data_IF_513963621875
#
_entry.id   IF_513963621875
#
_cell.length_a   1.000
_cell.length_b   1.000
_cell.length_c   1.000
_cell.angle_alpha   90.00
_cell.angle_beta   90.00
_cell.angle_gamma   90.00
#
_symmetry.space_group_name_H-M   'P 1'
#
loop_
_entity.id
_entity.type
_entity.pdbx_description
1 polymer ?
#
# COMPACT_ATOMS: atom_id res chain seq x y z
N UNK A 1 -12.22 16.22 63.36
CA UNK A 1 -11.78 18.34 63.17
C UNK A 1 -11.56 18.43 61.89
N UNK A 2 -12.56 18.98 61.02
CA UNK A 2 -12.39 19.75 59.17
C UNK A 2 -12.00 18.85 58.89
N UNK A 3 -12.46 18.46 57.35
CA UNK A 3 -13.41 18.80 56.17
C UNK A 3 -12.51 20.46 55.95
N UNK A 4 -11.78 19.90 54.22
CA UNK A 4 -12.23 20.82 53.54
C UNK A 4 -12.29 20.38 52.24
N UNK A 5 -13.22 20.11 51.61
CA UNK A 5 -13.75 20.09 50.29
C UNK A 5 -13.37 20.88 49.09
N UNK A 6 -12.63 21.20 48.17
CA UNK A 6 -12.78 21.66 47.33
C UNK A 6 -12.53 21.10 45.61
N UNK A 7 -13.58 21.06 45.36
CA UNK A 7 -14.25 20.82 44.42
C UNK A 7 -13.85 22.03 42.59
N UNK A 8 -13.29 21.55 41.85
CA UNK A 8 -12.83 22.72 40.78
C UNK A 8 -13.85 22.37 39.04
N UNK A 9 -14.87 22.09 39.29
CA UNK A 9 -15.62 21.92 38.03
C UNK A 9 -15.74 23.22 37.77
N UNK A 10 -15.13 23.69 36.79
CA UNK A 10 -15.72 25.23 35.69
C UNK A 10 -14.92 24.79 34.45
N UNK A 11 -15.19 24.82 33.44
CA UNK A 11 -14.63 24.69 32.14
C UNK A 11 -15.06 26.06 32.07
N UNK A 12 -14.39 27.14 31.13
CA UNK A 12 -14.75 28.29 30.26
C UNK A 12 -15.11 28.14 28.43
N UNK A 13 -16.95 28.23 28.60
CA UNK A 13 -16.95 28.70 27.37
C UNK A 13 -16.31 29.07 26.34
N UNK A 14 -16.46 28.36 25.29
CA UNK A 14 -15.35 29.46 23.35
C UNK A 14 -16.64 29.60 23.06
N UNK A 15 -17.56 30.57 22.65
CA UNK A 15 -18.09 31.20 21.98
C UNK A 15 -16.90 31.33 21.01
N UNK A 16 -17.39 31.28 19.48
CA UNK A 16 -16.65 31.86 18.17
C UNK A 16 -17.52 31.24 17.30
N UNK A 17 -18.54 31.95 16.72
CA UNK A 17 -19.02 31.85 15.25
C UNK A 17 -18.29 32.49 14.41
N UNK A 18 -17.23 32.16 13.57
CA UNK A 18 -16.91 32.56 12.23
C UNK A 18 -17.07 32.21 11.02
N UNK A 19 -18.31 33.11 10.96
CA UNK A 19 -18.72 33.03 9.37
C UNK A 19 -17.46 33.08 8.31
N UNK A 20 -17.72 32.16 7.23
CA UNK A 20 -16.53 31.86 6.40
C UNK A 20 -17.19 31.98 4.97
N UNK A 21 -18.18 32.44 4.33
CA UNK A 21 -18.86 32.44 3.02
C UNK A 21 -17.26 32.47 2.01
N UNK A 22 -17.20 31.25 1.77
CA UNK A 22 -16.39 31.06 0.30
C UNK A 22 -17.16 31.37 -0.81
N UNK A 23 -16.03 32.19 -2.00
CA UNK A 23 -16.89 32.51 -3.14
C UNK A 23 -16.83 31.49 -4.06
N UNK A 24 -17.86 30.91 -4.65
CA UNK A 24 -17.81 30.06 -5.82
C UNK A 24 -17.48 30.58 -6.86
N UNK A 25 -16.63 30.09 -7.78
CA UNK A 25 -16.04 30.05 -8.87
C UNK A 25 -17.11 29.99 -9.72
N UNK A 26 -17.81 31.10 -10.81
CA UNK A 26 -18.13 31.03 -11.84
C UNK A 26 -17.53 30.09 -13.10
N UNK A 27 -18.53 29.68 -13.64
CA UNK A 27 -18.13 29.27 -15.36
C UNK A 27 -17.95 30.07 -15.82
N UNK A 28 -16.89 29.81 -17.27
CA UNK A 28 -16.96 30.66 -18.30
C UNK A 28 -18.12 30.03 -19.51
N UNK A 29 -19.04 30.94 -19.81
CA UNK A 29 -19.78 30.42 -21.02
C UNK A 29 -19.08 31.02 -22.12
N UNK A 30 -19.49 29.63 -22.70
CA UNK A 30 -18.80 29.25 -24.59
C UNK A 30 -19.45 30.08 -25.50
N UNK A 31 -18.84 30.40 -26.37
CA UNK A 31 -19.31 31.21 -27.71
C UNK A 31 -20.20 30.00 -28.46
N UNK A 32 -21.36 30.33 -29.32
CA UNK A 32 -21.99 29.57 -30.21
C UNK A 32 -20.73 29.68 -31.84
N UNK A 33 -20.15 28.80 -32.17
CA UNK A 33 -20.28 28.35 -33.74
C UNK A 33 -20.83 27.39 -34.29
N UNK A 34 -21.66 27.89 -34.97
CA UNK A 34 -22.17 27.17 -36.54
C UNK A 34 -21.07 26.67 -37.61
N UNK A 35 -21.10 25.86 -38.45
CA UNK A 35 -20.16 25.85 -39.50
C UNK A 35 -19.22 24.42 -40.54
N UNK A 36 -20.44 24.11 -40.97
CA UNK A 36 -19.51 23.22 -42.27
C UNK A 36 -18.42 21.62 -42.28
N UNK A 37 -19.78 21.07 -42.78
CA UNK A 37 -19.54 19.49 -43.38
C UNK A 37 -17.87 19.73 -43.87
N UNK A 38 -17.36 18.59 -43.57
CA UNK A 38 -15.93 18.02 -43.68
C UNK A 38 -16.00 16.91 -43.94
N UNK A 39 -16.36 15.92 -44.56
CA UNK A 39 -15.49 14.35 -44.58
C UNK A 39 -14.50 14.28 -44.65
N UNK A 40 -13.94 14.28 -43.51
CA UNK A 40 -12.21 13.56 -43.43
C UNK A 40 -12.26 12.36 -43.26
N UNK A 41 -11.56 11.40 -44.36
CA UNK A 41 -11.34 9.89 -43.74
C UNK A 41 -10.48 9.51 -42.89
N UNK A 42 -11.72 8.62 -42.25
CA UNK A 42 -10.83 8.10 -41.03
C UNK A 42 -9.74 7.21 -41.52
N UNK A 43 -8.33 7.37 -41.62
CA UNK A 43 -7.37 7.01 -41.94
C UNK A 43 -7.31 5.74 -40.60
N UNK A 44 -7.48 4.42 -40.99
CA UNK A 44 -7.36 3.31 -39.75
C UNK A 44 -5.57 2.94 -39.82
N UNK A 45 -5.39 4.13 -38.61
CA UNK A 45 -3.76 3.70 -38.37
C UNK A 45 -4.08 2.75 -37.05
N UNK A 46 -3.78 1.38 -37.69
CA UNK A 46 -3.73 -0.19 -36.76
C UNK A 46 -2.45 0.80 -36.22
N UNK A 47 -2.46 0.70 -34.93
CA UNK A 47 -1.68 1.00 -34.10
C UNK A 47 -1.32 -0.52 -33.62
N UNK A 48 -0.13 -0.81 -33.74
CA UNK A 48 1.02 -1.62 -33.50
C UNK A 48 1.13 -1.49 -32.01
N UNK A 49 -0.29 -1.78 -30.94
CA UNK A 49 0.04 -2.25 -29.79
C UNK A 49 0.91 -2.77 -29.09
N UNK A 50 1.82 -2.32 -28.31
CA UNK A 50 2.94 -3.06 -27.63
C UNK A 50 2.67 -4.72 -27.30
N UNK A 51 3.22 -5.44 -27.84
CA UNK A 51 2.96 -6.73 -27.51
C UNK A 51 3.69 -7.35 -26.42
N UNK A 52 4.00 -6.56 -25.57
CA UNK A 52 4.67 -6.22 -23.83
C UNK A 52 3.51 -5.61 -22.83
N UNK A 53 2.48 -5.32 -23.33
CA UNK A 53 1.79 -4.67 -22.01
C UNK A 53 0.25 -5.76 -21.13
N UNK A 54 0.30 -6.82 -21.78
CA UNK A 54 -1.15 -7.81 -21.50
C UNK A 54 -0.66 -8.03 -20.07
N UNK A 55 -1.68 -7.51 -19.13
CA UNK A 55 -1.10 -8.55 -17.60
C UNK A 55 -1.06 -9.84 -17.44
N UNK A 56 -2.24 -10.43 -18.02
CA UNK A 56 -2.58 -12.35 -18.12
C UNK A 56 -0.90 -12.32 -18.67
N UNK A 57 -0.61 -12.15 -19.52
CA UNK A 57 0.88 -12.63 -19.54
C UNK A 57 2.00 -12.33 -18.69
N UNK A 58 1.93 -11.40 -18.26
CA UNK A 58 2.89 -10.75 -17.13
C UNK A 58 2.30 -11.50 -16.04
N UNK A 59 1.55 -12.34 -15.29
CA UNK A 59 0.76 -12.75 -14.11
C UNK A 59 1.21 -14.07 -14.90
N UNK A 60 1.11 -14.91 -16.22
CA UNK A 60 1.40 -16.13 -16.22
C UNK A 60 3.36 -16.44 -16.11
N UNK A 61 3.89 -15.19 -16.73
CA UNK A 61 4.94 -15.10 -16.29
C UNK A 61 5.56 -15.22 -14.79
N UNK A 62 5.12 -14.46 -14.18
CA UNK A 62 5.30 -14.31 -12.95
C UNK A 62 5.70 -15.69 -12.30
N UNK A 63 4.05 -16.36 -12.16
CA UNK A 63 3.65 -17.73 -11.99
C UNK A 63 5.27 -19.01 -12.58
N UNK A 64 5.12 -18.58 -13.90
CA UNK A 64 6.08 -19.58 -14.54
C UNK A 64 7.69 -19.60 -13.57
N UNK A 65 7.96 -17.95 -13.14
CA UNK A 65 9.23 -17.89 -12.86
C UNK A 65 9.26 -18.51 -11.03
N UNK A 66 8.01 -18.34 -10.63
CA UNK A 66 8.20 -18.73 -9.12
C UNK A 66 8.02 -20.39 -9.45
N UNK A 67 7.72 -20.99 -9.94
CA UNK A 67 7.23 -22.55 -10.10
C UNK A 67 8.59 -23.09 -10.45
N UNK A 68 9.86 -22.43 -10.44
CA UNK A 68 11.18 -22.94 -11.17
C UNK A 68 11.79 -23.01 -9.43
N UNK A 69 10.89 -21.85 -9.16
CA UNK A 69 12.33 -22.27 -7.30
C UNK A 69 11.03 -23.11 -6.31
N UNK A 70 9.77 -23.16 -6.78
CA UNK A 70 8.83 -24.20 -5.82
C UNK A 70 8.49 -24.70 -6.53
N UNK A 71 9.04 -26.30 -6.67
CA UNK A 71 7.95 -27.07 -7.37
C UNK A 71 6.58 -27.73 -6.17
N UNK A 72 5.68 -28.25 -6.74
CA UNK A 72 4.78 -28.82 -6.19
C UNK A 72 3.37 -27.77 -5.41
N UNK A 73 3.46 -26.69 -5.47
CA UNK A 73 3.28 -25.80 -4.75
C UNK A 73 2.55 -24.90 -5.38
N UNK A 74 1.94 -25.03 -6.80
CA UNK A 74 1.13 -24.25 -7.83
C UNK A 74 0.07 -23.37 -7.35
N UNK A 75 -0.91 -24.01 -6.48
CA UNK A 75 -2.05 -23.34 -5.43
C UNK A 75 -1.45 -22.53 -5.03
N UNK A 76 -0.76 -23.02 -4.06
CA UNK A 76 -0.22 -21.96 -2.88
C UNK A 76 0.11 -20.34 -3.71
N UNK A 77 0.90 -20.34 -4.91
CA UNK A 77 1.22 -19.85 -5.71
C UNK A 77 0.06 -18.80 -6.04
N UNK A 78 -0.76 -19.44 -6.67
CA UNK A 78 -2.16 -18.93 -7.20
C UNK A 78 -3.19 -18.22 -6.33
N UNK A 79 -2.55 -18.37 -5.00
CA UNK A 79 -3.34 -17.53 -3.74
C UNK A 79 -2.66 -17.04 -3.50
N UNK A 80 -1.60 -16.44 -3.74
CA UNK A 80 -0.13 -15.35 -3.51
C UNK A 80 -0.83 -14.51 -4.53
N UNK A 81 -0.75 -14.64 -5.66
CA UNK A 81 -1.15 -13.85 -6.77
C UNK A 81 -2.36 -13.34 -6.93
N UNK A 82 -3.26 -13.99 -6.35
CA UNK A 82 -4.90 -13.50 -6.23
C UNK A 82 -4.89 -12.32 -5.38
N UNK A 83 -4.71 -12.69 -4.34
CA UNK A 83 -4.57 -11.50 -2.84
C UNK A 83 -3.67 -10.50 -3.19
N UNK A 84 -2.61 -10.47 -3.80
CA UNK A 84 -1.79 -9.55 -4.75
C UNK A 84 -2.58 -8.33 -5.41
N UNK A 85 -3.18 -9.00 -6.13
CA UNK A 85 -4.04 -8.22 -7.00
C UNK A 85 -5.60 -7.91 -6.30
N UNK A 86 -5.96 -8.23 -5.44
CA UNK A 86 -6.88 -7.97 -4.76
C UNK A 86 -6.04 -7.17 -3.42
N UNK A 87 -5.09 -6.77 -3.54
CA UNK A 87 -4.61 -5.97 -1.83
C UNK A 87 -5.03 -6.27 -0.85
N UNK A 88 -5.13 -7.54 -0.82
CA UNK A 88 -5.07 -8.74 0.35
C UNK A 88 -4.28 -9.34 1.26
N UNK A 89 -4.49 -10.10 2.08
CA UNK A 89 -3.33 -10.72 3.01
C UNK A 89 -3.44 -12.35 2.61
N UNK A 90 -2.81 -13.07 2.72
CA UNK A 90 -2.62 -14.61 3.01
C UNK A 90 -2.56 -15.10 4.51
N UNK A 91 -2.65 -16.53 4.90
CA UNK A 91 -2.11 -16.99 5.96
C UNK A 91 -1.79 -18.22 5.25
N UNK A 92 -1.04 -18.19 5.04
CA UNK A 92 -0.55 -19.85 4.40
C UNK A 92 0.13 -20.97 5.81
N UNK A 93 -0.71 -21.87 5.87
CA UNK A 93 -0.62 -22.93 6.41
C UNK A 93 0.12 -24.14 6.18
N UNK A 94 0.80 -25.01 6.81
CA UNK A 94 1.35 -26.02 6.32
C UNK A 94 2.43 -26.83 7.29
N UNK A 95 2.66 -27.59 6.83
CA UNK A 95 4.01 -28.55 7.94
C UNK A 95 5.37 -27.55 7.59
N UNK A 96 6.12 -28.05 8.59
CA UNK A 96 7.21 -27.23 8.34
C UNK A 96 8.20 -27.83 7.87
N UNK A 97 8.68 -27.11 7.04
CA UNK A 97 9.77 -27.46 6.03
C UNK A 97 8.92 -27.86 4.19
N UNK A 98 7.93 -27.24 4.07
CA UNK A 98 7.50 -27.01 2.91
C UNK A 98 8.27 -25.87 1.86
N UNK A 99 8.96 -25.23 2.36
CA UNK A 99 9.43 -23.46 1.55
C UNK A 99 8.64 -22.47 1.56
N UNK A 100 7.54 -22.45 3.07
CA UNK A 100 6.56 -21.33 2.63
C UNK A 100 7.40 -20.18 2.28
N UNK A 101 8.43 -19.49 3.47
CA UNK A 101 9.51 -18.42 3.25
C UNK A 101 10.40 -18.39 1.63
N UNK A 102 11.05 -19.17 1.12
CA UNK A 102 11.68 -19.11 -0.03
C UNK A 102 9.94 -18.91 -1.17
N UNK A 103 9.22 -19.68 -0.82
CA UNK A 103 7.83 -19.21 -2.12
C UNK A 103 7.84 -17.71 -2.00
N UNK A 104 7.56 -16.83 -0.84
CA UNK A 104 6.81 -15.86 -0.67
C UNK A 104 8.11 -14.83 -1.07
N UNK A 105 9.72 -15.57 -1.10
CA UNK A 105 10.67 -14.66 -1.42
C UNK A 105 11.23 -15.13 -3.03
N UNK A 106 10.62 -15.69 -3.27
CA UNK A 106 10.63 -16.05 -5.09
C UNK A 106 9.64 -15.15 -5.66
N UNK A 107 8.43 -15.17 -5.15
CA UNK A 107 7.26 -14.44 -6.03
C UNK A 107 7.54 -12.64 -5.71
N UNK A 108 8.23 -12.60 -4.37
CA UNK A 108 8.96 -11.01 -4.66
C UNK A 108 9.65 -10.52 -5.07
N UNK A 109 10.77 -11.55 -5.51
CA UNK A 109 11.54 -11.28 -6.64
C UNK A 109 11.26 -11.13 -8.06
N UNK A 110 10.24 -12.17 -8.05
CA UNK A 110 9.67 -12.16 -9.64
C UNK A 110 9.09 -10.93 -9.83
N UNK A 111 8.50 -10.19 -8.91
CA UNK A 111 7.90 -9.51 -9.44
C UNK A 111 8.65 -7.68 -8.56
N UNK A 112 9.88 -8.03 -8.47
CA UNK A 112 10.54 -6.66 -8.24
C UNK A 112 10.11 -5.99 -6.96
N UNK A 113 9.65 -6.59 -6.04
CA UNK A 113 9.10 -6.07 -4.97
C UNK A 113 9.87 -6.01 -3.36
N UNK A 114 10.03 -4.91 -2.88
CA UNK A 114 10.93 -5.31 -1.69
C UNK A 114 10.02 -6.09 -0.67
N UNK A 115 10.80 -6.72 -0.06
CA UNK A 115 10.55 -8.02 0.99
C UNK A 115 10.83 -7.68 2.19
N UNK A 116 9.98 -7.57 3.33
CA UNK A 116 10.73 -7.81 4.25
C UNK A 116 10.18 -8.80 5.76
N UNK A 117 11.05 -9.23 6.50
CA UNK A 117 10.32 -10.67 7.56
C UNK A 117 10.56 -9.98 8.51
N UNK A 118 9.42 -10.83 9.73
CA UNK A 118 9.26 -10.34 11.23
C UNK A 118 9.06 -11.58 11.55
N UNK A 119 9.56 -12.22 12.45
CA UNK A 119 9.53 -13.29 13.45
C UNK A 119 8.60 -12.64 14.48
N UNK A 120 7.60 -13.35 14.42
CA UNK A 120 6.56 -12.80 16.09
C UNK A 120 7.37 -13.75 17.25
N UNK A 121 8.14 -13.29 17.72
CA UNK A 121 8.64 -13.71 19.32
C UNK A 121 7.94 -12.88 20.49
N UNK A 122 7.39 -13.72 21.80
CA UNK A 122 6.70 -12.86 23.15
C UNK A 122 7.36 -11.66 23.41
N UNK A 123 8.87 -11.26 23.15
CA UNK A 123 9.92 -9.98 23.53
C UNK A 123 9.49 -9.14 22.02
N UNK A 124 8.97 -9.10 21.41
CA UNK A 124 8.60 -8.38 20.13
C UNK A 124 7.88 -7.19 20.93
N UNK A 125 8.09 -6.11 20.78
CA UNK A 125 8.12 -4.60 20.56
C UNK A 125 7.00 -4.09 19.56
N UNK A 126 6.29 -3.11 19.86
CA UNK A 126 5.38 -3.20 18.65
C UNK A 126 6.07 -1.65 18.08
N UNK A 127 7.42 -0.94 18.30
CA UNK A 127 8.49 -0.37 17.80
C UNK A 127 9.09 -0.97 16.60
N UNK A 128 9.66 -2.49 17.33
CA UNK A 128 10.60 -2.83 15.76
C UNK A 128 9.37 -3.09 14.85
N UNK A 129 8.39 -3.17 14.98
CA UNK A 129 7.26 -3.44 13.69
C UNK A 129 7.38 -2.21 12.83
N UNK A 130 6.80 -1.42 13.61
CA UNK A 130 6.31 0.15 13.04
C UNK A 130 7.57 0.94 13.10
N UNK A 131 8.59 0.72 13.74
CA UNK A 131 9.68 1.72 14.03
C UNK A 131 9.82 2.60 15.18
N UNK A 132 10.61 3.53 14.95
CA UNK A 132 10.62 4.64 16.40
C UNK A 132 11.28 5.73 16.02
N UNK A 133 11.28 6.64 16.78
CA UNK A 133 11.75 7.99 16.70
C UNK A 133 13.04 7.78 17.49
N UNK A 134 14.17 8.46 16.83
CA UNK A 134 16.12 8.22 17.31
C UNK A 134 16.20 9.63 17.34
N UNK A 135 16.61 9.99 18.56
CA UNK A 135 17.31 11.56 18.65
C UNK A 135 19.08 11.63 18.09
N UNK A 136 19.22 12.26 16.99
CA UNK A 136 20.55 12.34 16.72
C UNK A 136 21.26 13.40 17.89
N UNK A 137 22.08 13.33 18.54
CA UNK A 137 22.95 13.59 19.28
C UNK A 137 23.65 14.86 18.61
N UNK A 138 23.75 14.70 16.98
CA UNK A 138 24.63 15.62 16.46
C UNK A 138 24.23 16.21 15.77
N UNK A 139 23.10 16.74 15.22
CA UNK A 139 21.91 17.37 14.69
C UNK A 139 21.02 18.18 15.47
N UNK A 140 20.99 17.47 17.05
CA UNK A 140 20.12 17.94 18.10
C UNK A 140 18.59 18.07 17.43
N UNK A 141 17.95 16.85 16.32
CA UNK A 141 16.73 16.53 15.75
C UNK A 141 16.49 15.10 16.34
N UNK A 142 14.90 14.62 15.79
CA UNK A 142 14.79 13.55 15.97
C UNK A 142 14.25 13.23 14.74
N UNK A 143 14.51 11.81 14.37
CA UNK A 143 14.23 11.11 13.11
C UNK A 143 13.56 9.83 13.55
N UNK A 144 12.56 9.76 12.19
CA UNK A 144 11.57 8.40 12.31
C UNK A 144 12.49 7.79 11.71
N UNK A 145 13.06 6.79 12.27
CA UNK A 145 13.25 5.47 11.92
C UNK A 145 12.40 3.96 11.17
N UNK A 146 12.18 3.80 10.26
CA UNK A 146 10.81 3.10 9.70
C UNK A 146 10.86 1.53 10.03
N UNK A 147 10.25 1.13 10.70
CA UNK A 147 10.12 -0.48 10.99
C UNK A 147 9.86 -1.23 9.58
N UNK A 148 9.95 -2.85 9.69
CA UNK A 148 9.90 -3.68 8.68
C UNK A 148 8.61 -3.43 8.32
N UNK A 149 7.30 -2.92 8.63
CA UNK A 149 5.91 -2.72 8.72
C UNK A 149 5.81 -1.82 6.89
N UNK A 150 7.09 -1.46 6.67
CA UNK A 150 6.77 -0.25 5.62
C UNK A 150 7.63 -1.06 4.82
N UNK A 151 6.82 -1.85 3.61
CA UNK A 151 7.47 -3.07 2.79
C UNK A 151 6.27 -3.24 1.95
N UNK A 152 6.76 -3.61 0.48
CA UNK A 152 5.43 -3.88 -0.21
C UNK A 152 4.95 -5.37 -0.09
N UNK A 153 6.24 -6.27 0.78
CA UNK A 153 5.66 -7.08 0.95
C UNK A 153 6.07 -7.83 2.09
N UNK A 154 5.47 -8.19 3.27
CA UNK A 154 5.56 -8.08 4.97
C UNK A 154 5.44 -9.95 5.16
N UNK A 155 6.71 -10.34 5.37
CA UNK A 155 6.21 -11.83 5.88
C UNK A 155 6.19 -11.87 7.47
N UNK A 156 5.05 -12.17 7.99
CA UNK A 156 4.80 -12.51 9.53
C UNK A 156 5.12 -14.14 10.23
N UNK A 157 6.41 -14.22 10.55
CA UNK A 157 6.56 -15.60 10.41
C UNK A 157 6.80 -15.91 12.17
N UNK A 158 5.85 -17.12 12.85
CA UNK A 158 6.39 -17.24 13.72
C UNK A 158 7.81 -17.68 14.29
#
# INVERSE_FOLDING_TARGET
MSTDSTDPTRAPGIAGEADTSAPHPQAPEGPDASGTHGATQVSSSSSHGEAGSDPRRRLVAVRSEVGKAVVGQEAAVTGLVIALLAGGHVLLEGVPGVAKTLLVRSLATAMDMETKRIQFTPDLMPGDVTGSLIYDSRSAQFSFRAGPVFTNLLLADE
#
